data_IF_591136525667
#
_entry.id   IF_591136525667
#
_cell.length_a   1.000
_cell.length_b   1.000
_cell.length_c   1.000
_cell.angle_alpha   90.00
_cell.angle_beta   90.00
_cell.angle_gamma   90.00
#
_symmetry.space_group_name_H-M   'P 1'
#
loop_
_entity.id
_entity.type
_entity.pdbx_description
1 polymer ?
#
# COMPACT_ATOMS: atom_id res chain seq x y z
N UNK A 1 -25.18 -9.59 28.57
CA UNK A 1 -26.44 -8.61 27.71
C UNK A 1 -25.15 -7.84 26.66
N UNK A 2 -24.32 -8.08 25.92
CA UNK A 2 -23.73 -7.71 24.14
C UNK A 2 -24.99 -7.30 24.16
N UNK A 3 -24.82 -5.52 24.00
CA UNK A 3 -26.03 -4.88 22.84
C UNK A 3 -25.35 -5.25 21.29
N UNK A 4 -26.13 -6.04 20.43
CA UNK A 4 -26.02 -5.91 18.88
C UNK A 4 -26.03 -4.47 18.57
N UNK A 5 -24.38 -4.19 17.87
CA UNK A 5 -23.96 -2.79 17.92
C UNK A 5 -25.89 -2.15 17.01
N UNK A 6 -26.63 -1.23 16.93
CA UNK A 6 -28.03 -0.84 16.76
C UNK A 6 -27.92 -0.52 15.14
N UNK A 7 -26.70 -0.14 14.66
CA UNK A 7 -26.39 -0.11 13.21
C UNK A 7 -25.16 -0.73 12.47
N UNK A 8 -25.12 -1.76 13.44
CA UNK A 8 -24.06 -2.62 12.53
C UNK A 8 -24.36 -2.66 11.08
N UNK A 9 -24.78 -3.49 10.44
CA UNK A 9 -25.72 -3.96 9.39
C UNK A 9 -25.79 -2.54 8.96
N UNK A 10 -25.88 -1.61 8.99
CA UNK A 10 -26.17 -0.35 8.00
C UNK A 10 -24.26 -0.44 7.97
N UNK A 11 -23.95 0.13 9.09
CA UNK A 11 -22.07 0.17 9.11
C UNK A 11 -21.35 -0.33 7.47
N UNK A 12 -21.99 -1.54 8.10
CA UNK A 12 -21.12 -3.06 6.92
C UNK A 12 -21.68 -2.24 5.50
N UNK A 13 -23.24 -2.20 5.43
CA UNK A 13 -23.89 -1.74 4.00
C UNK A 13 -23.13 -0.59 3.30
N UNK A 14 -23.01 0.65 4.68
CA UNK A 14 -21.96 1.54 4.07
C UNK A 14 -20.78 1.59 3.60
N UNK A 15 -19.88 0.98 4.22
CA UNK A 15 -18.51 0.17 3.85
C UNK A 15 -18.59 -0.37 2.67
N UNK A 16 -18.99 -1.53 2.67
CA UNK A 16 -19.54 -1.92 1.04
C UNK A 16 -19.91 -1.27 -0.10
N UNK A 17 -20.31 -0.29 -0.04
CA UNK A 17 -20.56 1.15 -0.66
C UNK A 17 -19.59 1.83 -0.93
N UNK A 18 -18.56 2.04 0.11
CA UNK A 18 -18.06 3.27 -0.05
C UNK A 18 -16.59 2.32 -0.96
N UNK A 19 -16.22 1.06 -0.52
CA UNK A 19 -15.24 0.16 -1.24
C UNK A 19 -15.60 -0.10 -3.04
N UNK A 20 -17.12 -0.19 -3.17
CA UNK A 20 -17.09 -0.11 -3.96
C UNK A 20 -18.12 0.85 -5.33
N UNK A 21 -17.81 2.08 -4.38
CA UNK A 21 -17.57 3.48 -4.99
C UNK A 21 -16.55 3.89 -5.23
N UNK A 22 -15.48 3.56 -4.80
CA UNK A 22 -13.67 4.02 -5.28
C UNK A 22 -13.10 2.73 -6.32
N UNK A 23 -13.60 1.97 -6.39
CA UNK A 23 -13.34 0.87 -7.22
C UNK A 23 -14.06 1.41 -8.52
N UNK A 24 -15.38 1.47 -8.43
CA UNK A 24 -16.24 2.14 -10.07
C UNK A 24 -15.66 2.94 -10.77
N UNK A 25 -14.84 4.09 -9.88
CA UNK A 25 -14.19 5.34 -9.96
C UNK A 25 -12.88 5.38 -11.02
N UNK A 26 -12.01 3.68 -10.51
CA UNK A 26 -10.88 3.38 -10.95
C UNK A 26 -11.03 2.70 -12.55
N UNK A 27 -10.15 3.11 -13.10
CA UNK A 27 -10.28 2.73 -14.79
C UNK A 27 -10.39 1.09 -15.37
N UNK A 28 -9.50 0.78 -14.22
CA UNK A 28 -9.25 -0.93 -14.01
C UNK A 28 -10.98 -1.60 -14.06
N UNK A 29 -11.56 -1.07 -13.68
CA UNK A 29 -13.30 -1.53 -13.22
C UNK A 29 -14.06 -1.12 -13.73
N UNK A 30 -13.83 0.40 -14.20
CA UNK A 30 -14.87 1.15 -15.17
C UNK A 30 -14.95 0.68 -16.36
N UNK A 31 -15.53 -0.33 -16.48
CA UNK A 31 -15.68 -0.73 -18.12
C UNK A 31 -16.61 -0.02 -19.35
N UNK A 32 -16.22 0.25 -19.69
CA UNK A 32 -16.74 1.28 -20.65
C UNK A 32 -18.03 0.61 -21.23
N UNK A 33 -18.90 -0.72 -21.31
CA UNK A 33 -19.56 -1.06 -21.46
C UNK A 33 -20.66 -0.76 -20.58
N UNK A 34 -20.32 -0.44 -19.55
CA UNK A 34 -21.70 0.15 -18.08
C UNK A 34 -22.42 1.02 -18.36
N UNK A 35 -21.57 1.82 -19.66
CA UNK A 35 -22.30 2.78 -20.02
C UNK A 35 -23.36 2.51 -21.22
N UNK A 36 -23.17 1.34 -21.34
CA UNK A 36 -23.93 1.20 -23.10
C UNK A 36 -25.19 -0.03 -22.68
N UNK A 37 -24.70 -1.25 -21.73
CA UNK A 37 -25.58 -2.27 -21.41
C UNK A 37 -25.09 -2.92 -20.13
N UNK A 38 -26.15 -3.58 -19.55
CA UNK A 38 -25.90 -4.69 -18.20
C UNK A 38 -24.94 -5.28 -18.88
N UNK A 39 -23.85 -5.10 -17.53
CA UNK A 39 -22.46 -6.25 -17.78
C UNK A 39 -22.69 -7.39 -17.43
N UNK A 40 -22.77 -8.92 -18.04
CA UNK A 40 -22.84 -9.75 -16.91
C UNK A 40 -21.65 -10.08 -16.34
N UNK A 41 -22.52 -11.13 -15.54
CA UNK A 41 -21.77 -11.02 -13.71
C UNK A 41 -20.36 -12.11 -14.33
N UNK A 42 -20.61 -13.02 -15.39
CA UNK A 42 -18.76 -13.50 -15.73
C UNK A 42 -17.68 -12.47 -15.82
N UNK A 43 -18.29 -11.27 -16.52
CA UNK A 43 -16.94 -10.26 -17.08
C UNK A 43 -16.97 -9.16 -15.64
N UNK A 44 -17.77 -9.47 -14.32
CA UNK A 44 -17.44 -8.88 -13.29
C UNK A 44 -15.98 -9.52 -12.73
N UNK A 45 -15.19 -8.34 -12.01
CA UNK A 45 -14.17 -9.54 -11.46
C UNK A 45 -14.46 -10.15 -9.95
N UNK A 46 -14.08 -11.11 -9.25
CA UNK A 46 -14.58 -11.80 -8.27
C UNK A 46 -14.61 -11.41 -7.34
N UNK A 47 -13.46 -9.95 -6.99
CA UNK A 47 -13.88 -8.70 -5.96
C UNK A 47 -15.26 -8.10 -5.64
N UNK A 48 -15.42 -7.50 -7.28
CA UNK A 48 -16.48 -6.84 -6.85
C UNK A 48 -17.68 -7.91 -6.90
N UNK A 49 -17.83 -9.15 -7.28
CA UNK A 49 -18.84 -10.07 -6.84
C UNK A 49 -19.11 -10.59 -5.42
N UNK A 50 -17.69 -10.55 -4.53
CA UNK A 50 -17.88 -10.68 -3.34
C UNK A 50 -18.66 -10.07 -2.34
N UNK A 51 -18.53 -8.30 -3.02
CA UNK A 51 -18.98 -7.68 -2.01
C UNK A 51 -20.52 -7.69 -2.38
N UNK A 52 -20.99 -7.70 -3.73
CA UNK A 52 -22.67 -8.03 -4.05
C UNK A 52 -22.91 -8.69 -3.30
N UNK A 53 -22.53 -10.10 -2.93
CA UNK A 53 -22.58 -11.64 -2.77
C UNK A 53 -23.41 -11.48 -0.74
N UNK A 54 -22.29 -10.31 -0.23
CA UNK A 54 -22.07 -9.74 1.20
C UNK A 54 -23.73 -8.40 0.95
N UNK A 55 -23.22 -7.95 0.38
CA UNK A 55 -24.52 -7.19 0.33
C UNK A 55 -26.19 -7.63 0.90
N UNK A 56 -26.12 -8.51 -0.57
CA UNK A 56 -27.38 -9.25 -0.45
C UNK A 56 -27.59 -10.16 0.52
N UNK A 57 -26.49 -10.90 1.16
CA UNK A 57 -26.25 -11.86 2.74
C UNK A 57 -26.64 -10.93 3.57
N UNK A 58 -26.63 -9.45 3.51
CA UNK A 58 -27.15 -8.64 4.54
C UNK A 58 -28.79 -8.13 4.09
N UNK A 59 -29.62 -8.63 3.15
CA UNK A 59 -30.69 -8.03 2.94
C UNK A 59 -31.35 -8.55 3.83
N UNK A 60 -32.57 -8.44 4.79
CA UNK A 60 -33.81 -8.72 5.32
C UNK A 60 -32.81 -8.37 7.11
N UNK A 61 -31.56 -9.30 7.36
CA UNK A 61 -30.69 -8.86 8.09
C UNK A 61 -30.93 -7.52 9.28
N UNK A 62 -31.39 -7.97 10.71
CA UNK A 62 -32.02 -7.00 11.48
C UNK A 62 -30.37 -6.57 12.79
N UNK A 63 -30.22 -8.01 13.33
CA UNK A 63 -28.83 -7.69 13.81
C UNK A 63 -27.70 -8.33 13.12
N UNK A 64 -26.41 -7.55 13.22
CA UNK A 64 -25.13 -8.06 12.75
C UNK A 64 -24.83 -9.91 13.70
N UNK A 65 -25.32 -9.85 14.65
CA UNK A 65 -24.91 -11.08 15.89
C UNK A 65 -25.10 -11.93 15.04
N UNK A 66 -26.17 -12.33 14.39
CA UNK A 66 -26.54 -13.42 13.63
C UNK A 66 -25.80 -13.84 12.32
N UNK A 67 -25.03 -12.86 11.83
CA UNK A 67 -24.23 -13.31 10.64
C UNK A 67 -23.09 -13.40 10.99
N UNK A 68 -22.13 -14.84 10.05
CA UNK A 68 -20.57 -14.85 9.88
C UNK A 68 -20.08 -13.46 9.94
N UNK A 69 -19.04 -13.61 11.01
CA UNK A 69 -18.29 -12.62 11.08
C UNK A 69 -17.48 -12.55 10.54
N UNK A 70 -16.68 -13.93 9.90
CA UNK A 70 -15.25 -13.81 8.59
C UNK A 70 -15.93 -13.84 7.71
N UNK A 71 -17.50 -13.81 7.16
CA UNK A 71 -18.20 -13.52 6.25
C UNK A 71 -18.23 -12.17 5.81
N UNK A 72 -18.71 -11.68 6.92
CA UNK A 72 -18.82 -10.10 6.60
C UNK A 72 -17.65 -9.65 6.14
N UNK A 73 -16.10 -9.88 6.79
CA UNK A 73 -14.79 -9.23 6.34
C UNK A 73 -13.91 -10.06 5.50
N UNK A 74 -14.34 -11.08 4.82
CA UNK A 74 -13.22 -11.83 3.55
C UNK A 74 -13.53 -10.74 2.53
N UNK A 75 -14.45 -10.01 1.84
CA UNK A 75 -14.55 -9.01 0.75
C UNK A 75 -13.62 -8.10 1.01
N UNK A 76 -13.23 -7.39 2.09
CA UNK A 76 -12.58 -6.49 2.75
C UNK A 76 -11.22 -7.17 2.70
N UNK A 77 -10.95 -8.05 3.04
CA UNK A 77 -9.30 -8.73 3.63
C UNK A 77 -8.96 -9.33 1.27
N UNK A 78 -9.62 -9.86 1.10
CA UNK A 78 -9.16 -10.09 -0.38
C UNK A 78 -9.47 -8.80 -1.51
N UNK A 79 -10.13 -7.88 -0.64
CA UNK A 79 -9.02 -6.70 -0.88
C UNK A 79 -7.67 -5.96 -1.18
N UNK A 80 -7.36 -6.19 0.57
CA UNK A 80 -6.27 -5.63 0.70
C UNK A 80 -4.84 -6.64 0.36
N UNK A 81 -4.79 -8.20 0.38
CA UNK A 81 -4.54 -9.13 -0.36
C UNK A 81 -4.35 -9.17 -1.68
N UNK A 82 -4.79 -8.23 -2.78
CA UNK A 82 -5.12 -7.97 -4.38
C UNK A 82 -3.90 -7.51 -4.05
N UNK A 83 -3.21 -7.91 -5.27
CA UNK A 83 -2.28 -7.12 -6.36
C UNK A 83 -3.30 -6.51 -7.34
N UNK A 84 -4.22 -6.70 -7.77
CA UNK A 84 -4.96 -6.20 -8.78
C UNK A 84 -5.25 -4.78 -8.40
N UNK A 85 -5.54 -4.26 -7.21
CA UNK A 85 -6.17 -3.28 -6.73
C UNK A 85 -5.05 -2.04 -6.57
N UNK A 86 -5.28 -0.56 -6.64
CA UNK A 86 -4.44 0.00 -6.52
C UNK A 86 -4.84 1.07 -5.13
N UNK A 87 -3.40 1.19 -4.50
CA UNK A 87 -3.31 1.55 -3.35
C UNK A 87 -4.98 2.57 -2.62
N UNK A 88 -5.70 3.26 -3.81
CA UNK A 88 -6.77 4.26 -3.24
C UNK A 88 -8.01 2.83 -2.91
N UNK A 89 -8.19 1.74 -3.01
CA UNK A 89 -8.94 0.94 -3.07
C UNK A 89 -8.41 0.01 -1.94
N UNK A 90 -7.35 -0.03 -1.71
CA UNK A 90 -6.61 -0.86 -0.80
C UNK A 90 -7.01 -0.07 0.49
N UNK A 91 -6.41 0.98 0.82
CA UNK A 91 -6.92 1.70 1.76
C UNK A 91 -8.08 2.26 1.76
N UNK A 92 -9.08 2.18 1.77
CA UNK A 92 -10.46 2.19 1.60
C UNK A 92 -11.14 0.77 2.13
N UNK A 93 -10.45 -0.04 1.92
CA UNK A 93 -10.67 -1.65 2.32
C UNK A 93 -10.32 -2.14 3.68
N UNK A 94 -8.56 -1.39 4.06
CA UNK A 94 -8.01 -1.32 5.35
C UNK A 94 -9.21 -0.20 6.24
N UNK A 95 -9.55 1.25 5.86
CA UNK A 95 -10.08 2.01 6.69
C UNK A 95 -11.56 1.57 7.03
N UNK A 96 -12.05 0.45 5.94
CA UNK A 96 -12.88 -0.27 6.45
C UNK A 96 -13.49 -1.20 7.89
N UNK A 97 -11.69 -2.24 7.73
CA UNK A 97 -11.71 -2.58 9.05
C UNK A 97 -11.12 -1.87 10.23
N UNK A 98 -10.36 -0.42 9.93
CA UNK A 98 -10.40 -0.09 10.89
C UNK A 98 -11.30 0.25 11.90
N UNK A 99 -12.76 0.78 10.71
CA UNK A 99 -13.83 0.86 11.49
C UNK A 99 -14.59 -0.26 12.32
N UNK A 100 -14.35 -1.22 11.24
CA UNK A 100 -15.07 -2.67 11.71
C UNK A 100 -14.64 -3.06 13.77
N UNK A 101 -13.25 -2.84 13.69
CA UNK A 101 -12.62 -3.04 14.63
C UNK A 101 -13.03 -1.90 16.31
N UNK A 102 -13.10 -0.63 15.46
CA UNK A 102 -12.99 0.40 16.45
C UNK A 102 -14.35 0.99 16.89
N UNK A 103 -15.51 0.17 16.01
CA UNK A 103 -16.60 0.13 16.64
C UNK A 103 -17.14 -1.27 16.82
N UNK A 104 -16.62 -1.73 17.44
CA UNK A 104 -16.97 -3.44 18.23
C UNK A 104 -17.61 -4.70 17.02
N UNK A 105 -17.64 -4.07 15.76
CA UNK A 105 -18.45 -5.42 14.94
C UNK A 105 -17.80 -7.21 14.47
N UNK A 106 -16.41 -6.99 15.38
CA UNK A 106 -16.09 -8.28 15.49
C UNK A 106 -16.02 -8.59 17.10
N UNK A 107 -17.07 -9.17 17.84
CA UNK A 107 -17.08 -9.36 19.11
C UNK A 107 -16.78 -10.77 19.19
N UNK A 108 -16.58 -10.51 20.68
CA UNK A 108 -15.41 -12.00 20.64
C UNK A 108 -16.61 -13.30 21.17
N UNK A 109 -17.32 -13.08 21.17
CA UNK A 109 -18.66 -14.26 21.52
C UNK A 109 -19.39 -14.44 20.12
N UNK A 110 -19.04 -13.72 19.15
CA UNK A 110 -20.16 -13.45 17.19
C UNK A 110 -19.15 -14.66 16.83
N UNK A 111 -20.18 -14.99 16.04
CA UNK A 111 -19.98 -16.38 14.88
C UNK A 111 -18.92 -16.29 14.40
N UNK A 112 -17.79 -16.79 14.42
CA UNK A 112 -16.53 -17.22 14.10
C UNK A 112 -15.68 -16.06 14.26
N UNK A 113 -15.74 -15.48 15.38
CA UNK A 113 -14.73 -14.54 15.62
C UNK A 113 -13.21 -14.42 15.79
N UNK A 114 -13.14 -15.56 16.28
CA UNK A 114 -11.65 -16.12 16.37
C UNK A 114 -10.85 -16.11 15.08
N UNK A 115 -11.92 -17.09 14.09
CA UNK A 115 -10.87 -17.12 12.77
C UNK A 115 -11.11 -15.54 12.02
N UNK A 116 -12.39 -14.93 12.35
CA UNK A 116 -12.16 -13.24 11.71
C UNK A 116 -11.43 -12.70 12.13
N UNK A 117 -11.04 -12.32 13.49
CA UNK A 117 -9.64 -11.55 14.04
C UNK A 117 -8.58 -12.15 13.45
N UNK A 118 -7.80 -13.63 13.75
CA UNK A 118 -6.84 -14.33 12.66
C UNK A 118 -6.71 -13.79 11.60
N UNK A 119 -7.83 -13.69 10.43
CA UNK A 119 -8.03 -13.78 9.14
C UNK A 119 -7.38 -12.04 9.15
N UNK A 120 -7.96 -11.19 9.72
CA UNK A 120 -7.21 -10.24 9.30
C UNK A 120 -5.29 -10.14 9.81
N UNK A 121 -4.99 -10.53 10.96
CA UNK A 121 -4.22 -10.24 11.90
C UNK A 121 -2.80 -11.25 10.61
N UNK A 122 -3.45 -12.47 9.66
CA UNK A 122 -2.97 -13.04 8.99
C UNK A 122 -2.58 -12.33 7.87
N UNK A 123 -3.53 -11.42 7.09
CA UNK A 123 -3.40 -10.86 6.26
C UNK A 123 -2.50 -9.42 6.69
N UNK A 124 -2.88 -8.36 7.08
CA UNK A 124 -1.61 -7.74 7.56
C UNK A 124 -0.50 -8.13 7.71
N UNK A 125 0.16 -8.95 8.51
CA UNK A 125 1.25 -10.22 8.45
C UNK A 125 2.16 -10.05 7.10
N UNK A 126 1.35 -10.21 6.35
CA UNK A 126 1.54 -10.74 5.22
C UNK A 126 1.62 -9.74 3.70
N UNK A 127 0.97 -8.64 4.12
CA UNK A 127 1.19 -7.65 3.08
C UNK A 127 2.78 -6.86 3.06
N UNK A 128 2.76 -7.22 1.49
CA UNK A 128 4.02 -6.55 0.88
C UNK A 128 3.72 -4.52 0.16
N UNK A 129 4.69 -3.85 0.67
CA UNK A 129 4.37 -2.76 -0.61
C UNK A 129 5.43 -2.81 -1.26
N UNK A 130 5.34 -2.96 -2.59
CA UNK A 130 6.04 -2.72 -3.93
C UNK A 130 6.11 -1.03 -4.26
N UNK A 131 7.13 -0.17 -4.23
CA UNK A 131 6.90 0.86 -4.73
C UNK A 131 6.47 1.23 -5.98
N UNK A 132 5.30 1.68 -6.18
CA UNK A 132 4.70 1.84 -7.04
C UNK A 132 4.12 3.56 -7.54
N UNK A 133 3.44 4.05 -6.26
CA UNK A 133 3.24 5.89 -6.37
C UNK A 133 3.63 5.77 -4.93
N UNK A 134 4.55 6.62 -4.25
CA UNK A 134 5.00 6.72 -3.00
C UNK A 134 3.82 7.56 -2.41
N UNK A 135 2.97 8.81 -2.81
CA UNK A 135 2.17 9.45 -1.49
C UNK A 135 1.32 8.72 -1.35
N UNK A 136 0.65 7.72 -2.08
CA UNK A 136 -0.10 6.90 -2.11
C UNK A 136 -0.28 5.68 -1.19
N UNK A 137 1.08 5.11 -1.69
CA UNK A 137 1.84 3.50 -0.70
C UNK A 137 1.68 4.13 0.18
N UNK A 138 2.50 5.52 1.11
CA UNK A 138 2.57 5.32 2.52
C UNK A 138 1.27 5.75 3.26
N UNK A 139 0.31 6.65 2.80
CA UNK A 139 -0.97 6.90 3.34
C UNK A 139 -1.78 5.35 3.66
N UNK A 140 -1.49 4.16 2.36
CA UNK A 140 -1.92 2.97 2.91
C UNK A 140 -1.38 2.06 4.28
N UNK A 141 0.55 2.15 4.22
CA UNK A 141 0.77 1.78 5.26
C UNK A 141 0.98 2.41 5.90
N UNK A 142 0.44 4.00 6.46
CA UNK A 142 -0.46 4.18 7.62
C UNK A 142 -1.18 3.81 8.12
N UNK A 143 -2.21 3.34 7.30
CA UNK A 143 -3.85 2.72 7.59
C UNK A 143 -3.03 0.97 8.25
N UNK A 144 -1.99 0.38 7.12
CA UNK A 144 -2.08 -1.04 7.83
C UNK A 144 -1.58 -1.12 9.60
N UNK A 145 -0.80 -0.32 9.69
CA UNK A 145 -0.12 0.35 11.16
C UNK A 145 -1.51 0.66 11.76
N UNK A 146 -2.27 0.84 11.94
CA UNK A 146 -3.48 1.56 12.05
C UNK A 146 -4.35 0.63 12.91
N UNK A 147 -4.38 -0.94 11.39
CA UNK A 147 -4.64 -1.91 11.41
C UNK A 147 -4.54 -2.47 12.69
N UNK A 148 -3.12 -2.92 12.23
CA UNK A 148 -2.03 -3.85 13.10
C UNK A 148 -2.21 -3.68 15.26
N UNK A 149 -2.17 -2.01 15.15
CA UNK A 149 -2.56 -1.83 16.47
C UNK A 149 -4.06 -2.24 17.00
N UNK A 150 -5.16 -1.60 16.09
CA UNK A 150 -6.25 -1.82 16.48
C UNK A 150 -6.74 -3.52 16.27
N UNK A 151 -5.79 -4.25 15.79
CA UNK A 151 -6.27 -6.02 15.93
C UNK A 151 -5.95 -6.26 17.07
N UNK A 152 -4.84 -5.49 18.00
CA UNK A 152 -4.58 -5.93 19.11
C UNK A 152 -4.98 -5.48 20.24
N UNK A 153 -5.85 -3.94 19.76
CA UNK A 153 -6.81 -3.57 20.80
C UNK A 153 -7.58 -3.46 21.32
N UNK A 154 -8.67 -4.15 19.86
CA UNK A 154 -9.86 -4.14 19.85
C UNK A 154 -10.88 -5.60 20.70
N UNK A 155 -12.12 -5.82 21.65
CA UNK A 155 -12.00 -6.93 22.16
C UNK A 155 -11.70 -8.34 21.66
N UNK A 156 -12.22 -8.39 20.74
CA UNK A 156 -11.25 -9.60 19.71
C UNK A 156 -10.03 -10.19 19.74
N UNK A 157 -9.07 -8.78 20.38
CA UNK A 157 -7.85 -9.53 19.71
C UNK A 157 -7.40 -10.29 20.61
N UNK A 158 -7.63 -10.70 22.04
CA UNK A 158 -7.64 -11.94 22.78
C UNK A 158 -7.47 -13.14 22.01
N UNK A 159 -8.43 -12.88 21.04
CA UNK A 159 -8.48 -14.07 20.02
C UNK A 159 -7.61 -14.39 19.01
N UNK A 160 -6.76 -13.67 18.95
CA UNK A 160 -4.98 -13.96 18.13
C UNK A 160 -4.62 -14.92 17.95
N UNK A 161 -4.12 -15.46 17.69
CA UNK A 161 -2.79 -16.49 17.95
C UNK A 161 -1.04 -16.42 18.40
N UNK A 162 -1.19 -16.57 19.23
CA UNK A 162 0.62 -16.48 19.47
C UNK A 162 1.28 -16.01 18.29
N UNK A 163 0.84 -16.94 17.56
CA UNK A 163 2.64 -16.95 16.13
C UNK A 163 1.44 -15.87 15.01
N UNK A 164 0.07 -15.59 15.22
CA UNK A 164 -0.23 -14.07 14.30
C UNK A 164 0.22 -13.12 15.28
N UNK A 165 0.36 -12.97 16.29
CA UNK A 165 0.62 -11.97 17.49
C UNK A 165 1.80 -11.63 16.93
N UNK A 166 2.95 -12.66 16.82
CA UNK A 166 4.19 -12.27 16.39
C UNK A 166 4.27 -12.10 14.94
N UNK A 167 3.64 -12.84 14.25
CA UNK A 167 3.63 -12.42 13.05
C UNK A 167 3.55 -11.08 12.85
N UNK A 168 2.57 -10.44 13.44
CA UNK A 168 2.25 -8.83 13.47
C UNK A 168 3.73 -7.99 13.81
N UNK A 169 4.15 -8.29 15.20
CA UNK A 169 5.45 -7.68 15.23
C UNK A 169 6.47 -7.52 14.53
N UNK A 170 6.90 -8.96 14.28
CA UNK A 170 7.76 -8.84 13.10
C UNK A 170 7.78 -7.83 11.91
N UNK A 171 6.35 -7.87 11.43
CA UNK A 171 5.54 -6.83 10.17
C UNK A 171 5.91 -5.05 10.71
N UNK A 172 5.37 -5.16 11.54
CA UNK A 172 5.83 -4.03 12.32
C UNK A 172 7.34 -3.64 12.49
N UNK A 173 8.29 -4.41 13.13
CA UNK A 173 9.66 -4.20 13.03
C UNK A 173 10.00 -3.91 11.83
N UNK A 174 10.10 -5.12 10.78
CA UNK A 174 10.01 -4.54 9.62
C UNK A 174 10.12 -3.43 8.98
N UNK A 175 8.88 -2.88 8.93
CA UNK A 175 8.61 -1.28 8.85
C UNK A 175 9.04 -0.16 9.10
N UNK A 176 9.38 -0.30 10.29
CA UNK A 176 10.35 0.15 10.85
C UNK A 176 11.37 0.24 10.50
N UNK A 177 12.53 -0.96 10.49
CA UNK A 177 13.49 -1.04 10.01
C UNK A 177 13.26 -0.37 8.44
N UNK A 178 12.55 -0.36 7.55
CA UNK A 178 12.66 0.02 6.18
C UNK A 178 12.67 1.54 6.27
N UNK A 179 12.11 2.33 6.99
CA UNK A 179 12.41 3.54 7.37
C UNK A 179 13.33 4.32 8.07
N UNK A 180 14.25 3.50 8.77
CA UNK A 180 15.55 3.74 9.25
C UNK A 180 16.24 3.48 8.13
N UNK A 181 16.44 2.65 6.74
CA UNK A 181 17.37 2.49 6.00
C UNK A 181 16.90 3.39 5.00
N UNK A 182 15.98 3.79 4.84
CA UNK A 182 15.71 5.50 3.71
C UNK A 182 16.12 6.57 4.12
N UNK A 183 15.95 6.87 5.69
CA UNK A 183 16.52 7.90 6.62
C UNK A 183 18.22 8.10 6.11
N UNK A 184 18.85 7.16 6.72
CA UNK A 184 20.20 6.77 6.29
C UNK A 184 20.71 7.23 5.08
N UNK A 185 19.86 6.60 3.66
CA UNK A 185 19.90 6.96 1.91
C UNK A 185 20.01 8.52 2.06
N UNK A 186 19.28 9.17 2.06
CA UNK A 186 18.98 10.53 2.77
C UNK A 186 19.98 11.20 2.79
N UNK A 187 20.37 11.13 4.21
CA UNK A 187 21.62 11.68 5.10
C UNK A 187 22.58 11.46 3.71
N UNK A 188 23.06 10.00 3.83
CA UNK A 188 24.22 10.27 2.81
C UNK A 188 23.93 10.91 1.58
N UNK A 189 22.95 10.82 0.83
CA UNK A 189 22.69 11.42 -0.31
C UNK A 189 22.52 13.02 0.22
N UNK A 190 22.26 13.73 0.78
CA UNK A 190 22.49 15.03 1.39
C UNK A 190 24.31 15.49 1.42
N UNK A 191 24.73 14.45 2.49
CA UNK A 191 26.20 14.59 2.44
C UNK A 191 27.02 14.58 1.18
N UNK A 192 26.67 13.25 0.44
CA UNK A 192 27.58 13.52 -0.93
C UNK A 192 27.02 15.11 -1.86
N UNK A 193 26.00 15.26 -1.84
CA UNK A 193 25.59 16.83 -2.83
C UNK A 193 26.23 17.91 -2.43
N UNK A 194 26.80 17.90 -0.96
CA UNK A 194 26.96 19.22 -0.21
C UNK A 194 28.43 18.46 -0.53
N UNK A 195 29.64 17.87 -0.82
CA UNK A 195 30.97 17.44 -0.96
C UNK A 195 30.83 17.55 -2.62
N UNK A 196 29.96 17.72 -3.01
CA UNK A 196 29.99 17.65 -4.86
C UNK A 196 29.49 19.29 -5.02
N UNK A 197 29.14 20.54 -3.98
CA UNK A 197 29.07 21.55 -4.35
C UNK A 197 30.59 22.59 -3.73
N UNK A 198 31.00 21.93 -2.52
CA UNK A 198 31.97 21.71 -2.13
C UNK A 198 33.58 21.77 -2.83
N UNK A 199 32.97 21.19 -3.91
CA UNK A 199 34.18 20.63 -5.00
C UNK A 199 34.83 22.04 -5.46
N UNK A 200 36.05 22.19 -5.58
CA UNK A 200 36.74 23.18 -6.27
C UNK A 200 36.40 22.96 -7.86
N UNK A 201 36.21 24.39 -8.34
CA UNK A 201 36.07 24.37 -9.85
C UNK A 201 36.97 24.36 -10.60
N UNK A 202 38.14 22.92 -10.84
CA UNK A 202 39.09 22.69 -11.36
C UNK A 202 38.83 23.87 -12.62
N UNK A 203 40.36 24.77 -12.92
CA UNK A 203 40.06 26.02 -14.39
C UNK A 203 39.96 24.85 -15.53
N UNK A 204 39.51 24.89 -16.82
CA UNK A 204 39.77 24.09 -18.10
C UNK A 204 41.36 24.23 -17.98
N UNK A 205 41.63 22.83 -18.18
CA UNK A 205 43.45 23.13 -18.03
C UNK A 205 43.34 23.10 -19.44
N UNK A 206 43.90 24.06 -20.36
CA UNK A 206 45.24 24.47 -21.52
C UNK A 206 44.25 23.79 -22.94
N UNK A 207 43.35 24.63 -23.38
CA UNK A 207 42.90 24.55 -24.66
C UNK A 207 44.33 25.32 -25.57
N UNK A 208 44.52 25.02 -26.16
CA UNK A 208 45.73 25.79 -26.89
C UNK A 208 45.58 27.27 -27.83
N UNK A 209 46.72 27.12 -28.11
CA UNK A 209 47.04 28.94 -28.50
C UNK A 209 47.43 29.83 -28.09
N UNK A 210 48.61 30.82 -28.02
CA UNK A 210 49.26 30.98 -29.40
C UNK A 210 50.90 30.84 -29.42
N UNK A 211 51.76 30.87 -30.35
CA UNK A 211 52.09 31.87 -31.20
C UNK A 211 52.13 32.83 -31.44
N UNK A 212 53.32 33.44 -32.29
CA UNK A 212 54.55 33.24 -32.60
C UNK A 212 55.65 34.32 -32.17
N UNK A 213 56.73 33.86 -32.42
CA UNK A 213 57.89 33.49 -33.06
C UNK A 213 59.41 33.04 -32.17
N UNK A 214 60.16 33.43 -32.63
CA UNK A 214 60.85 34.30 -33.55
C UNK A 214 62.28 33.94 -33.38
N UNK A 215 62.92 34.07 -34.90
CA UNK A 215 63.99 34.35 -35.90
C UNK A 215 65.60 33.99 -35.48
N UNK A 216 66.16 33.04 -36.68
CA UNK A 216 67.41 32.59 -36.53
C UNK A 216 68.69 32.27 -35.74
N UNK A 217 69.32 31.29 -36.47
CA UNK A 217 70.28 31.30 -37.55
C UNK A 217 70.76 30.33 -38.48
N UNK A 218 71.04 30.59 -39.39
CA UNK A 218 71.05 29.13 -40.80
C UNK A 218 72.05 27.95 -40.58
N UNK A 219 72.37 26.83 -41.10
CA UNK A 219 72.73 26.45 -41.94
C UNK A 219 72.16 25.67 -43.17
N UNK A 220 72.22 25.99 -44.42
CA UNK A 220 71.94 25.23 -45.79
C UNK A 220 72.96 24.23 -45.95
N UNK A 221 73.24 23.12 -45.81
CA UNK A 221 73.92 22.36 -47.34
C UNK A 221 73.39 20.98 -47.90
N UNK A 222 73.49 20.87 -48.67
CA UNK A 222 73.21 20.01 -50.22
C UNK A 222 72.97 18.20 -49.60
N UNK A 223 72.32 17.81 -50.71
CA UNK A 223 72.23 16.93 -51.26
C UNK A 223 71.18 15.46 -51.13
N UNK A 224 70.91 15.33 -52.40
CA UNK A 224 69.70 14.15 -52.92
C UNK A 224 70.37 12.66 -52.59
N UNK A 225 69.26 11.65 -52.58
CA UNK A 225 68.90 10.37 -53.41
C UNK A 225 70.00 9.98 -54.05
N UNK A 226 70.83 8.72 -53.54
CA UNK A 226 70.85 6.99 -54.24
C UNK A 226 70.85 6.67 -53.50
#
# INVERSE_FOLDING_TARGET
MVYGHPNGVNCVKGEIHNVLSVMRVNARWATAARFKREVPTHTQSALLRRFKDLHVSLEGVIDLSDVDTLNVLEPFVHVVESEKTSGFITGAAISSLNKFLLYGLIPPDGLRATEAINRIALCVSRCRFEETHRDVDEMVLMKLLELLEFCLRCEAGPLISGDNVWNMARASMHLVHMAENTLAHVILTVFDRIAEMDAPLLPPSAVASSQDDDNDNADEDALEVS
#
